data_IF_988868190480
#
_entry.id   IF_988868190480
#
_cell.length_a   1.000
_cell.length_b   1.000
_cell.length_c   1.000
_cell.angle_alpha   90.00
_cell.angle_beta   90.00
_cell.angle_gamma   90.00
#
_symmetry.space_group_name_H-M   'P 1'
#
loop_
_entity.id
_entity.type
_entity.pdbx_description
1 polymer ?
#
# COMPACT_ATOMS: atom_id res chain seq x y z
N UNK A 1 -25.69 -32.94 -9.48
CA UNK A 1 -25.70 -32.62 -11.25
C UNK A 1 -24.60 -31.43 -10.89
N UNK A 2 -23.53 -31.51 -10.09
CA UNK A 2 -22.43 -29.79 -10.47
C UNK A 2 -21.15 -30.82 -10.42
N UNK A 3 -20.95 -31.76 -10.41
CA UNK A 3 -19.68 -32.63 -10.31
C UNK A 3 -19.24 -32.63 -11.74
N UNK A 4 -20.15 -32.95 -12.79
CA UNK A 4 -19.80 -32.98 -14.40
C UNK A 4 -19.42 -32.32 -15.01
N UNK A 5 -19.47 -31.04 -14.63
CA UNK A 5 -19.34 -29.63 -15.61
C UNK A 5 -17.22 -29.59 -15.52
N UNK A 6 -16.86 -29.93 -13.89
CA UNK A 6 -15.45 -29.25 -13.65
C UNK A 6 -14.55 -29.66 -14.55
N UNK A 7 -15.05 -31.05 -15.09
CA UNK A 7 -14.38 -32.24 -15.45
C UNK A 7 -13.78 -32.11 -17.28
N UNK A 8 -14.71 -31.17 -17.49
CA UNK A 8 -15.06 -30.95 -19.16
C UNK A 8 -14.06 -29.81 -19.48
N UNK A 9 -14.18 -28.68 -18.81
CA UNK A 9 -12.70 -27.80 -19.04
C UNK A 9 -11.30 -28.04 -18.93
N UNK A 10 -11.18 -28.69 -17.99
CA UNK A 10 -9.42 -29.67 -17.80
C UNK A 10 -9.21 -30.07 -19.53
N UNK A 11 -9.16 -30.43 -20.19
CA UNK A 11 -9.38 -31.37 -21.33
C UNK A 11 -9.34 -30.42 -22.75
N UNK A 12 -10.16 -29.65 -22.60
CA UNK A 12 -10.52 -28.07 -23.63
C UNK A 12 -9.56 -27.25 -23.15
N UNK A 13 -8.93 -27.02 -22.56
CA UNK A 13 -7.74 -25.60 -22.48
C UNK A 13 -6.75 -26.05 -22.97
N UNK A 14 -6.13 -27.75 -22.67
CA UNK A 14 -5.05 -28.29 -23.62
C UNK A 14 -4.59 -28.21 -24.82
N UNK A 15 -6.06 -28.29 -25.85
CA UNK A 15 -5.92 -28.92 -27.17
C UNK A 15 -5.53 -27.72 -28.35
N UNK A 16 -5.84 -26.41 -27.62
CA UNK A 16 -5.41 -24.96 -28.61
C UNK A 16 -4.08 -24.05 -28.56
N UNK A 17 -3.48 -24.73 -27.52
CA UNK A 17 -2.19 -23.82 -27.51
C UNK A 17 -0.76 -25.01 -28.51
N UNK A 18 -1.30 -26.20 -29.20
CA UNK A 18 -0.15 -26.61 -29.60
C UNK A 18 -0.47 -26.69 -31.28
N UNK A 19 -1.25 -25.69 -31.81
CA UNK A 19 -1.38 -25.44 -32.92
C UNK A 19 -1.73 -24.46 -34.21
N UNK A 20 -0.80 -23.38 -33.33
CA UNK A 20 -0.61 -21.72 -33.81
C UNK A 20 1.43 -21.65 -33.64
N UNK A 21 1.80 -22.71 -33.54
CA UNK A 21 3.26 -22.54 -34.68
C UNK A 21 2.91 -22.75 -36.08
N UNK A 22 3.45 -21.95 -36.99
CA UNK A 22 3.63 -22.13 -38.45
C UNK A 22 1.58 -21.66 -39.09
N UNK A 23 2.14 -20.20 -39.07
CA UNK A 23 1.62 -19.00 -40.51
C UNK A 23 2.35 -18.52 -40.37
N UNK A 24 3.60 -18.16 -41.35
CA UNK A 24 4.38 -17.27 -41.43
C UNK A 24 3.75 -16.34 -42.80
N UNK A 25 3.18 -15.56 -41.95
CA UNK A 25 2.43 -14.11 -43.59
C UNK A 25 4.03 -13.22 -43.35
N UNK A 26 4.37 -13.31 -44.89
CA UNK A 26 5.21 -12.74 -45.25
C UNK A 26 4.65 -11.62 -45.87
N UNK A 27 5.25 -10.52 -45.49
CA UNK A 27 4.67 -9.71 -46.64
C UNK A 27 5.79 -8.64 -47.48
N UNK A 28 6.09 -9.40 -48.33
CA UNK A 28 7.24 -9.09 -49.76
C UNK A 28 6.19 -7.85 -50.70
N UNK A 29 7.20 -6.74 -51.00
CA UNK A 29 8.21 -6.30 -51.29
C UNK A 29 7.83 -4.90 -52.29
N UNK A 30 8.72 -4.05 -51.73
CA UNK A 30 9.19 -3.02 -52.86
C UNK A 30 10.31 -3.01 -53.51
N UNK A 31 10.56 -3.38 -54.52
CA UNK A 31 11.79 -3.46 -55.42
C UNK A 31 12.31 -2.01 -55.66
N UNK A 32 13.34 -1.38 -55.45
CA UNK A 32 14.48 -0.81 -56.45
C UNK A 32 13.75 0.80 -56.80
N UNK A 33 14.67 1.64 -56.42
CA UNK A 33 15.67 2.54 -57.17
C UNK A 33 16.68 2.74 -56.81
N UNK A 34 18.01 2.11 -57.86
CA UNK A 34 18.97 2.41 -58.15
C UNK A 34 20.00 3.46 -58.11
N UNK A 35 20.94 3.21 -57.22
CA UNK A 35 22.15 4.19 -57.36
C UNK A 35 22.00 5.59 -56.38
N UNK A 36 22.83 5.67 -55.04
CA UNK A 36 23.85 6.57 -54.91
C UNK A 36 24.84 5.80 -53.72
N UNK A 37 26.03 5.88 -54.00
CA UNK A 37 26.93 5.28 -52.87
C UNK A 37 26.84 6.59 -52.26
N UNK A 38 26.85 6.43 -50.75
CA UNK A 38 27.62 7.34 -49.77
C UNK A 38 26.74 6.28 -48.47
N UNK A 39 27.92 5.56 -48.23
CA UNK A 39 28.07 4.88 -46.72
C UNK A 39 28.53 5.70 -45.79
N UNK A 40 27.60 6.26 -45.14
CA UNK A 40 27.83 6.83 -43.97
C UNK A 40 27.52 5.56 -43.20
N UNK A 41 27.76 4.40 -43.11
CA UNK A 41 28.22 3.61 -42.03
C UNK A 41 28.48 4.16 -40.59
N UNK A 42 27.79 3.69 -39.51
CA UNK A 42 28.23 3.58 -38.24
C UNK A 42 28.20 5.14 -37.19
N UNK A 43 26.74 6.00 -37.27
CA UNK A 43 26.22 6.05 -36.11
C UNK A 43 26.24 4.87 -35.11
N UNK A 44 27.00 3.86 -34.73
CA UNK A 44 26.91 3.28 -34.12
C UNK A 44 26.57 3.97 -32.33
N UNK A 45 25.08 3.78 -32.29
CA UNK A 45 24.52 4.89 -31.60
C UNK A 45 24.61 3.64 -30.09
N UNK A 46 26.15 3.75 -29.59
CA UNK A 46 26.40 3.90 -28.26
C UNK A 46 26.09 4.65 -27.28
N UNK A 47 24.26 4.26 -27.61
CA UNK A 47 23.37 4.97 -26.64
C UNK A 47 23.76 4.09 -25.26
N UNK A 48 24.64 4.31 -24.15
CA UNK A 48 24.17 4.04 -23.23
C UNK A 48 23.22 4.36 -22.48
N UNK A 49 21.66 3.78 -22.65
CA UNK A 49 20.75 3.82 -22.20
C UNK A 49 20.95 3.58 -20.65
N UNK A 50 21.25 4.40 -20.04
CA UNK A 50 21.01 3.93 -18.15
C UNK A 50 20.23 3.86 -17.83
N UNK A 51 19.97 2.31 -17.25
CA UNK A 51 18.81 2.04 -16.67
C UNK A 51 18.86 1.86 -14.95
N UNK A 52 18.85 2.10 -14.03
CA UNK A 52 18.10 2.02 -12.94
C UNK A 52 17.30 0.78 -12.14
N UNK A 53 17.73 0.13 -11.15
CA UNK A 53 16.57 -0.45 -10.52
C UNK A 53 16.26 0.28 -9.08
N UNK A 54 15.25 0.47 -8.37
CA UNK A 54 14.49 0.99 -7.17
C UNK A 54 13.52 -0.70 -6.43
N UNK A 55 13.87 -0.36 -5.07
CA UNK A 55 12.82 -0.89 -4.53
C UNK A 55 11.86 0.07 -3.33
N UNK A 56 10.82 0.13 -3.97
CA UNK A 56 9.69 1.36 -3.36
C UNK A 56 9.76 1.03 -2.10
N UNK A 57 8.97 -0.53 -1.83
CA UNK A 57 8.93 -0.79 -0.90
C UNK A 57 10.07 -0.77 0.33
N UNK A 58 11.41 -0.96 0.34
CA UNK A 58 12.33 -1.07 0.58
C UNK A 58 12.78 0.62 0.91
N UNK A 59 12.39 1.43 0.24
CA UNK A 59 12.92 3.07 0.11
C UNK A 59 11.59 3.51 1.46
N UNK A 60 10.47 3.06 1.51
CA UNK A 60 9.38 3.29 2.26
C UNK A 60 9.60 2.98 3.49
N UNK A 61 9.98 1.84 3.22
CA UNK A 61 10.38 0.73 4.84
C UNK A 61 11.44 1.45 5.62
N UNK A 62 12.46 1.82 5.27
CA UNK A 62 13.62 2.58 5.88
C UNK A 62 13.44 3.91 6.26
N UNK A 63 12.88 5.22 5.34
CA UNK A 63 12.70 6.02 5.59
C UNK A 63 12.71 6.55 6.96
N UNK A 64 13.24 7.67 7.61
CA UNK A 64 13.24 7.84 8.58
C UNK A 64 11.66 8.35 8.92
N UNK A 65 11.15 9.44 7.96
CA UNK A 65 9.97 9.55 7.95
C UNK A 65 8.78 8.41 8.40
N UNK A 66 8.66 6.82 7.99
CA UNK A 66 8.23 6.11 7.78
C UNK A 66 8.46 5.58 9.56
N UNK A 67 9.87 5.41 9.75
CA UNK A 67 10.32 5.30 11.60
C UNK A 67 9.25 5.67 11.92
N UNK A 68 9.58 7.11 12.10
CA UNK A 68 8.87 7.89 13.31
C UNK A 68 7.30 7.85 13.05
N UNK A 69 6.78 7.50 11.72
CA UNK A 69 5.32 7.34 11.47
C UNK A 69 4.63 6.27 12.17
N UNK A 70 5.60 4.93 12.41
CA UNK A 70 4.97 3.89 12.82
C UNK A 70 5.69 3.99 14.87
N UNK A 71 6.50 4.79 15.31
CA UNK A 71 6.70 4.68 16.35
C UNK A 71 5.65 5.75 17.30
N UNK A 72 5.02 6.74 16.27
CA UNK A 72 4.02 7.60 16.57
C UNK A 72 2.61 6.78 16.71
N UNK A 73 2.69 5.89 15.70
CA UNK A 73 1.24 4.97 15.23
C UNK A 73 1.29 4.28 16.93
N UNK A 74 2.29 3.60 17.21
CA UNK A 74 2.47 2.41 18.30
C UNK A 74 2.39 2.99 19.53
N UNK A 75 3.26 3.94 19.79
CA UNK A 75 2.73 5.32 20.83
C UNK A 75 0.48 5.74 21.07
N UNK A 76 0.41 5.88 20.04
CA UNK A 76 -1.47 6.04 19.81
C UNK A 76 -2.16 5.26 20.20
N UNK A 77 -1.38 3.81 19.89
CA UNK A 77 -2.58 2.28 19.63
C UNK A 77 -2.04 1.99 20.92
N UNK A 78 -1.14 2.64 21.69
CA UNK A 78 -0.98 1.65 23.33
C UNK A 78 -1.60 2.94 24.48
N UNK A 79 -1.72 4.45 24.25
CA UNK A 79 -2.69 5.66 24.43
C UNK A 79 -4.38 4.70 24.59
N UNK A 80 -4.68 4.42 23.49
CA UNK A 80 -5.98 4.00 23.20
C UNK A 80 -6.48 2.51 24.01
N UNK A 81 -5.48 1.92 23.74
CA UNK A 81 -5.83 0.38 24.16
C UNK A 81 -5.98 0.56 26.00
N UNK A 82 -5.15 1.28 26.57
CA UNK A 82 -5.01 1.72 27.84
C UNK A 82 -6.16 2.06 28.14
N UNK A 83 -7.21 3.08 27.76
CA UNK A 83 -8.07 3.62 27.60
C UNK A 83 -9.38 2.65 27.21
N UNK A 84 -9.23 1.91 26.50
CA UNK A 84 -10.39 0.52 26.22
C UNK A 84 -10.00 0.12 27.12
N UNK A 85 -9.01 -0.70 28.00
CA UNK A 85 -9.47 -1.52 28.80
C UNK A 85 -9.27 -1.00 30.14
N UNK A 86 -9.65 0.09 30.27
CA UNK A 86 -10.15 1.01 31.50
C UNK A 86 -12.16 0.31 31.30
N UNK A 87 -11.78 0.79 29.69
CA UNK A 87 -13.76 1.26 29.98
C UNK A 87 -14.14 -0.40 30.11
N UNK A 88 -13.06 -1.53 29.71
CA UNK A 88 -13.78 -2.95 29.61
C UNK A 88 -14.15 -3.40 30.98
N UNK A 89 -12.96 -2.89 31.54
CA UNK A 89 -13.08 -2.97 33.33
C UNK A 89 -14.03 -1.98 33.77
N UNK A 90 -14.55 -1.42 33.64
CA UNK A 90 -15.81 -0.62 33.95
C UNK A 90 -17.11 -1.55 33.85
N UNK A 91 -17.54 -1.72 32.16
CA UNK A 91 -18.60 -2.34 31.61
C UNK A 91 -18.33 -3.39 32.52
N UNK A 92 -17.14 -4.69 32.65
CA UNK A 92 -17.28 -5.83 33.40
C UNK A 92 -17.83 -5.37 35.03
N UNK A 93 -17.42 -4.47 35.89
CA UNK A 93 -18.44 -4.42 36.97
C UNK A 93 -19.48 -4.13 36.67
N UNK A 94 -20.19 -3.01 35.79
CA UNK A 94 -21.61 -3.00 35.75
C UNK A 94 -22.24 -4.08 35.44
N UNK A 95 -21.81 -5.50 34.54
CA UNK A 95 -22.36 -6.08 34.23
C UNK A 95 -22.50 -7.45 35.50
N UNK A 96 -21.55 -7.43 36.38
CA UNK A 96 -21.75 -7.73 37.68
C UNK A 96 -22.49 -7.60 38.60
N UNK A 97 -22.68 -5.98 38.51
CA UNK A 97 -23.59 -5.28 39.43
C UNK A 97 -25.35 -5.29 38.96
N UNK A 98 -25.46 -5.59 37.68
CA UNK A 98 -26.74 -5.57 36.68
C UNK A 98 -27.07 -7.27 37.07
N UNK A 99 -25.99 -8.56 36.82
CA UNK A 99 -26.41 -9.38 38.00
C UNK A 99 -26.73 -9.76 39.24
N UNK A 100 -26.75 -9.01 39.85
CA UNK A 100 -26.63 -9.07 41.76
C UNK A 100 -28.25 -8.18 41.31
N UNK A 101 -28.58 -7.28 40.96
CA UNK A 101 -29.85 -6.29 41.15
C UNK A 101 -30.70 -7.46 40.01
N UNK A 102 -30.76 -7.94 39.69
CA UNK A 102 -31.95 -8.62 39.04
C UNK A 102 -32.73 -8.92 39.55
N UNK A 103 -32.79 -9.66 40.83
CA UNK A 103 -33.58 -10.33 41.89
C UNK A 103 -33.77 -9.27 42.64
N UNK A 104 -33.62 -8.00 42.55
CA UNK A 104 -33.87 -7.30 43.46
C UNK A 104 -35.13 -5.42 43.10
N UNK A 105 -34.76 -5.19 42.04
CA UNK A 105 -35.01 -4.45 41.39
C UNK A 105 -36.78 -4.47 40.33
N UNK A 106 -37.34 -3.57 40.22
CA UNK A 106 -38.68 -3.51 39.47
C UNK A 106 -37.63 -4.07 38.12
N UNK A 107 -39.39 -4.48 37.26
CA UNK A 107 -38.26 -5.21 36.11
C UNK A 107 -38.67 -3.91 34.98
N UNK A 108 -39.04 -3.14 35.16
CA UNK A 108 -39.25 -1.39 34.59
C UNK A 108 -37.22 -0.86 34.88
N UNK A 109 -37.40 -0.94 35.76
CA UNK A 109 -36.07 -0.03 36.22
C UNK A 109 -34.98 -0.59 36.23
N UNK A 110 -34.94 -2.42 36.11
CA UNK A 110 -33.81 -3.22 35.74
C UNK A 110 -33.72 -2.99 34.06
N UNK A 111 -34.61 -2.74 33.01
CA UNK A 111 -34.49 -2.73 32.07
C UNK A 111 -34.06 -1.71 31.59
N UNK A 112 -34.22 -0.68 32.45
CA UNK A 112 -33.71 0.95 31.73
C UNK A 112 -32.14 0.80 32.20
N UNK A 113 -31.73 0.08 32.73
CA UNK A 113 -30.21 -0.15 33.41
C UNK A 113 -29.68 -1.29 32.58
N UNK A 114 -30.41 -2.23 32.09
CA UNK A 114 -29.71 -2.82 30.64
C UNK A 114 -29.93 -2.37 29.80
N UNK A 115 -30.55 -1.41 29.41
CA UNK A 115 -30.33 -0.64 27.78
C UNK A 115 -29.04 -0.03 27.86
N UNK A 116 -28.80 0.74 29.30
CA UNK A 116 -27.96 2.10 29.31
C UNK A 116 -26.47 0.78 29.38
N UNK A 117 -26.48 -0.49 29.75
CA UNK A 117 -25.11 -0.98 29.26
C UNK A 117 -24.97 -1.80 28.22
N UNK A 118 -26.12 -1.80 27.46
CA UNK A 118 -25.88 -2.27 25.74
C UNK A 118 -25.74 -1.10 24.97
N UNK A 119 -26.13 0.08 25.47
CA UNK A 119 -25.52 1.46 24.59
C UNK A 119 -23.99 1.79 24.91
N UNK A 120 -23.85 1.09 26.08
CA UNK A 120 -22.24 1.79 26.41
C UNK A 120 -21.37 0.55 25.84
N UNK A 121 -22.03 -0.30 25.95
CA UNK A 121 -21.49 -1.52 25.08
C UNK A 121 -20.70 -1.58 23.38
N UNK A 122 -22.17 -1.20 22.86
CA UNK A 122 -22.28 -0.80 21.37
C UNK A 122 -21.16 0.86 21.23
N UNK A 123 -21.18 2.05 22.31
CA UNK A 123 -20.49 2.74 22.08
C UNK A 123 -18.88 2.93 22.18
N UNK A 124 -18.62 1.49 23.19
CA UNK A 124 -17.28 1.48 23.18
C UNK A 124 -16.89 0.28 21.96
N UNK A 125 -17.51 -0.22 21.49
CA UNK A 125 -17.20 -0.92 20.38
C UNK A 125 -17.46 0.08 18.43
N UNK A 126 -17.92 0.96 19.41
CA UNK A 126 -17.97 2.14 18.29
C UNK A 126 -16.86 2.87 17.71
N UNK A 127 -16.22 3.02 19.16
CA UNK A 127 -15.30 3.80 19.45
C UNK A 127 -13.68 2.89 18.72
N UNK A 128 -13.59 2.05 19.27
CA UNK A 128 -12.91 0.87 19.02
C UNK A 128 -12.49 0.92 16.76
N UNK A 129 -14.18 0.80 16.42
CA UNK A 129 -13.84 0.43 15.37
C UNK A 129 -13.36 1.78 14.63
N UNK A 130 -14.01 3.15 14.77
CA UNK A 130 -13.74 4.52 14.27
C UNK A 130 -12.14 4.56 14.78
N UNK A 131 -11.56 4.39 15.68
CA UNK A 131 -10.43 4.97 16.33
C UNK A 131 -9.15 3.46 15.40
N UNK A 132 -9.70 2.36 15.47
CA UNK A 132 -8.22 1.47 14.25
C UNK A 132 -8.47 1.99 12.55
N UNK A 133 -9.86 2.98 12.46
CA UNK A 133 -10.06 3.31 10.54
C UNK A 133 -8.98 4.48 11.28
N UNK A 134 -9.22 5.46 12.05
CA UNK A 134 -8.40 6.54 12.29
C UNK A 134 -7.15 6.13 11.91
N UNK A 135 -6.18 5.17 12.65
CA UNK A 135 -4.62 5.07 12.77
C UNK A 135 -4.32 4.32 11.25
N UNK A 136 -5.22 3.43 10.84
CA UNK A 136 -5.02 2.72 8.94
C UNK A 136 -5.02 4.03 8.24
N UNK A 137 -6.25 5.00 8.55
CA UNK A 137 -5.69 6.29 7.36
C UNK A 137 -4.65 7.31 8.13
N UNK A 138 -4.39 7.30 8.60
CA UNK A 138 -2.80 8.22 9.16
C UNK A 138 -1.80 7.17 8.42
N UNK A 139 -1.44 6.19 8.09
CA UNK A 139 -0.81 5.27 7.88
C UNK A 139 -1.28 4.92 6.42
N UNK A 140 -2.03 4.99 5.84
CA UNK A 140 -1.89 4.83 4.64
C UNK A 140 -1.64 6.14 3.89
N UNK A 141 -2.24 7.82 4.61
CA UNK A 141 -1.65 8.66 3.84
C UNK A 141 -0.19 9.25 3.81
N UNK A 142 0.28 8.66 5.44
CA UNK A 142 2.15 8.78 5.56
C UNK A 142 2.33 8.20 4.17
N UNK A 143 2.07 6.69 4.22
CA UNK A 143 2.69 6.12 3.36
C UNK A 143 2.81 7.07 1.71
N UNK A 144 1.51 7.11 1.18
CA UNK A 144 1.47 8.30 0.03
C UNK A 144 2.26 9.72 0.10
N UNK A 145 2.33 10.29 1.35
CA UNK A 145 3.33 11.43 1.08
C UNK A 145 4.50 10.80 1.05
N UNK A 146 5.45 9.91 1.69
CA UNK A 146 6.80 8.97 1.57
C UNK A 146 6.92 8.61 0.03
N UNK A 147 5.82 8.00 -0.89
CA UNK A 147 6.18 7.40 -1.53
C UNK A 147 6.06 8.57 -3.11
N UNK A 148 5.17 9.45 -2.50
CA UNK A 148 5.29 11.11 -3.56
C UNK A 148 6.52 11.70 -3.62
N UNK A 149 7.16 12.03 -2.22
CA UNK A 149 8.32 12.10 -2.21
C UNK A 149 9.59 12.01 -3.08
N UNK A 150 9.33 10.47 -2.36
CA UNK A 150 10.14 9.78 -3.29
C UNK A 150 10.52 9.67 -4.60
N UNK A 151 9.27 9.41 -5.00
CA UNK A 151 8.99 9.65 -7.01
C UNK A 151 9.43 10.79 -7.15
N UNK A 152 9.37 11.58 -6.55
CA UNK A 152 10.21 13.14 -6.72
C UNK A 152 11.94 13.52 -6.89
N UNK A 153 12.45 12.40 -5.85
CA UNK A 153 13.55 12.43 -5.35
C UNK A 153 14.42 11.58 -6.80
N UNK A 154 13.88 10.08 -7.11
CA UNK A 154 13.94 9.62 -8.12
C UNK A 154 13.69 10.22 -9.62
N UNK A 155 13.15 11.21 -9.95
CA UNK A 155 12.64 11.91 -11.20
C UNK A 155 13.86 13.51 -11.03
N UNK A 156 14.36 13.60 -9.89
CA UNK A 156 15.33 14.29 -9.89
C UNK A 156 16.78 13.57 -10.28
N UNK A 157 17.01 12.78 -9.64
CA UNK A 157 18.23 12.00 -9.70
C UNK A 157 18.14 11.08 -11.56
N UNK A 158 17.12 10.71 -12.00
CA UNK A 158 16.89 10.58 -13.23
C UNK A 158 16.99 11.85 -14.14
N UNK A 159 16.79 13.14 -13.95
CA UNK A 159 16.93 13.93 -14.77
C UNK A 159 18.50 14.32 -14.76
N UNK A 160 19.56 14.80 -13.82
CA UNK A 160 20.61 14.30 -13.72
C UNK A 160 21.77 13.87 -13.96
N UNK A 161 21.33 12.59 -14.31
CA UNK A 161 22.07 11.64 -14.50
C UNK A 161 21.60 11.12 -15.64
N UNK A 162 20.68 11.63 -16.79
CA UNK A 162 20.21 11.62 -18.12
C UNK A 162 19.49 9.96 -18.25
N UNK A 163 19.21 9.82 -17.12
CA UNK A 163 18.72 8.20 -16.68
C UNK A 163 17.40 7.90 -17.87
N UNK A 164 17.67 6.84 -18.55
CA UNK A 164 16.66 6.49 -19.79
C UNK A 164 15.41 5.74 -19.40
N UNK A 165 15.44 5.19 -18.16
CA UNK A 165 14.17 4.47 -16.94
C UNK A 165 14.75 4.22 -16.06
N UNK A 166 13.63 3.76 -14.97
CA UNK A 166 13.67 3.08 -13.99
C UNK A 166 12.71 2.49 -13.59
N UNK A 167 13.33 1.43 -12.55
CA UNK A 167 12.65 0.05 -13.06
C UNK A 167 12.29 -0.21 -11.50
N UNK A 168 11.29 -1.02 -10.93
CA UNK A 168 11.09 -1.63 -10.03
C UNK A 168 11.56 -2.84 -9.38
N UNK A 169 12.54 -3.55 -8.75
CA UNK A 169 13.07 -4.56 -8.35
C UNK A 169 11.53 -5.80 -8.32
N UNK A 170 10.63 -5.80 -8.06
CA UNK A 170 9.45 -6.03 -8.33
C UNK A 170 8.84 -6.81 -9.71
N UNK A 171 9.68 -6.28 -10.31
CA UNK A 171 9.72 -6.33 -12.22
C UNK A 171 10.53 -7.04 -12.59
N UNK A 172 12.22 -6.76 -11.84
CA UNK A 172 13.42 -7.74 -12.38
C UNK A 172 13.94 -8.51 -11.59
N UNK A 173 13.92 -10.17 -12.62
CA UNK A 173 14.17 -11.09 -11.84
C UNK A 173 15.51 -10.91 -10.76
N UNK A 174 16.26 -10.23 -11.18
CA UNK A 174 17.84 -9.86 -11.22
C UNK A 174 18.44 -8.73 -11.28
N UNK A 175 18.70 -7.66 -10.93
CA UNK A 175 19.43 -6.53 -10.78
C UNK A 175 20.97 -6.35 -9.72
N UNK A 176 21.95 -5.73 -10.69
CA UNK A 176 23.28 -5.82 -9.84
C UNK A 176 22.94 -4.47 -9.14
N UNK A 177 23.74 -4.41 -7.58
CA UNK A 177 24.09 -3.74 -6.67
C UNK A 177 24.19 -2.36 -7.41
N UNK A 178 25.13 -2.03 -8.14
CA UNK A 178 25.63 -0.85 -9.03
C UNK A 178 24.23 0.07 -9.76
N UNK A 179 23.32 -0.85 -10.09
CA UNK A 179 22.76 -0.11 -10.76
C UNK A 179 20.99 0.42 -9.73
N UNK A 180 21.31 -0.75 -8.83
CA UNK A 180 19.97 -0.28 -7.45
C UNK A 180 20.30 1.19 -6.65
N UNK A 181 19.41 1.96 -7.30
CA UNK A 181 19.63 3.33 -6.49
C UNK A 181 19.14 3.50 -5.31
N UNK A 182 17.95 2.58 -4.31
CA UNK A 182 17.69 2.69 -3.27
C UNK A 182 17.94 3.01 -2.26
N UNK A 183 19.37 3.25 -1.86
CA UNK A 183 19.75 3.33 -0.50
C UNK A 183 20.19 5.31 -0.82
N UNK A 184 20.77 5.64 -2.03
CA UNK A 184 20.72 6.63 -2.61
C UNK A 184 19.25 7.69 -2.33
N UNK A 185 18.26 7.26 -3.08
CA UNK A 185 16.56 7.68 -2.64
C UNK A 185 16.48 7.98 -0.95
N UNK A 186 16.59 6.76 0.02
CA UNK A 186 16.61 6.98 1.25
C UNK A 186 17.48 7.88 1.92
N UNK A 187 18.78 8.07 1.59
CA UNK A 187 19.67 9.06 2.40
C UNK A 187 18.85 10.59 1.48
N UNK A 188 18.70 10.75 0.68
CA UNK A 188 18.01 12.32 0.48
C UNK A 188 16.80 12.29 0.49
N UNK A 189 16.30 11.13 0.62
CA UNK A 189 14.59 11.29 1.69
C UNK A 189 15.18 11.81 3.25
N UNK A 190 15.47 10.77 3.50
CA UNK A 190 16.02 11.45 4.92
C UNK A 190 16.04 12.75 5.10
N UNK A 191 17.24 13.54 4.30
CA UNK A 191 17.60 14.72 4.01
C UNK A 191 16.37 15.74 3.96
N UNK A 192 15.10 15.24 2.99
CA UNK A 192 14.03 16.36 2.41
C UNK A 192 13.60 16.27 3.83
N UNK A 193 12.87 15.02 3.90
CA UNK A 193 11.44 14.96 4.90
C UNK A 193 11.78 13.60 5.53
N UNK A 194 13.13 14.02 6.97
CA UNK A 194 13.34 13.18 7.85
C UNK A 194 12.05 12.79 9.16
N UNK A 195 10.90 13.42 9.07
CA UNK A 195 9.35 13.09 9.80
C UNK A 195 8.18 13.85 8.76
N UNK A 196 7.18 12.91 9.49
CA UNK A 196 5.85 13.40 9.32
C UNK A 196 4.69 13.86 10.23
N UNK A 197 4.26 15.17 10.26
CA UNK A 197 3.55 15.50 10.98
C UNK A 197 2.66 14.85 11.18
N UNK A 198 1.75 13.94 12.20
CA UNK A 198 0.83 13.07 12.41
C UNK A 198 -0.65 13.93 12.43
N UNK A 199 -0.36 15.31 13.36
CA UNK A 199 -1.41 15.99 14.06
C UNK A 199 -1.75 16.78 12.51
N UNK A 200 -1.01 17.23 11.83
CA UNK A 200 -1.54 17.83 10.33
C UNK A 200 -2.29 16.85 9.79
N UNK A 201 -1.97 15.52 9.76
CA UNK A 201 -2.86 14.48 9.30
C UNK A 201 -3.98 14.49 9.70
N UNK A 202 -4.47 13.81 10.97
CA UNK A 202 -5.44 14.12 11.72
C UNK A 202 -6.88 15.36 11.23
N UNK A 203 -6.26 16.44 10.90
CA UNK A 203 -6.95 17.69 10.53
C UNK A 203 -7.27 17.35 9.41
N UNK A 204 -6.71 16.81 8.33
CA UNK A 204 -7.25 16.67 7.04
C UNK A 204 -7.62 15.76 6.96
N UNK A 205 -7.78 14.77 7.66
CA UNK A 205 -9.59 13.26 7.61
C UNK A 205 -10.41 13.92 8.15
N UNK A 206 -10.66 14.92 8.71
CA UNK A 206 -11.84 15.57 9.38
C UNK A 206 -13.00 16.54 8.24
N UNK A 207 -12.45 17.08 7.27
CA UNK A 207 -12.87 18.01 5.93
C UNK A 207 -13.25 17.12 5.26
N UNK A 208 -12.86 15.79 4.48
CA UNK A 208 -13.64 14.46 4.01
C UNK A 208 -14.74 14.29 3.98
N UNK A 209 -16.01 15.05 3.67
CA UNK A 209 -17.26 14.30 3.42
C UNK A 209 -16.78 12.60 3.29
N UNK A 210 -17.46 11.71 3.93
CA UNK A 210 -17.61 10.29 3.97
C UNK A 210 -18.47 10.32 2.39
N UNK A 211 -17.33 9.95 1.24
CA UNK A 211 -17.65 8.89 0.14
C UNK A 211 -18.95 7.58 0.69
#
# INVERSE_FOLDING_TARGET
>A
MIRFIINIYKYFLCSIFVLVFLSSHSYSQDDVDVNNENAESNNSVKNNFPIVVIDMQYIVARSSAAVEVRKELDRLKKEYTAIVTKEEEELKLLQDELGVQRSILPVDEFNKLEQDFRSRVEKLQSVIAEKNKELEQILKKSINIIQRKSIQIITNIARERGLAAVLDTSTVVLAADSINISKIVIENLNKEMPSIDIDELKKSSKDEPGE
#
